data_IF_905758236272
#
_entry.id   IF_905758236272
#
_cell.length_a   1.000
_cell.length_b   1.000
_cell.length_c   1.000
_cell.angle_alpha   90.00
_cell.angle_beta   90.00
_cell.angle_gamma   90.00
#
_symmetry.space_group_name_H-M   'P 1'
#
loop_
_entity.id
_entity.type
_entity.pdbx_description
1 polymer ?
#
# COMPACT_ATOMS: atom_id res chain seq x y z
N UNK A 1 -12.25 -5.81 8.27
CA UNK A 1 -12.34 -6.28 7.19
C UNK A 1 -12.15 -4.84 6.26
N UNK A 2 -11.64 -5.27 4.82
CA UNK A 2 -11.50 -4.12 3.91
C UNK A 2 -12.98 -4.34 2.87
N UNK A 3 -13.26 -3.02 2.72
CA UNK A 3 -14.52 -3.10 2.13
C UNK A 3 -13.85 -1.69 0.67
N UNK A 4 -13.70 -2.19 -0.28
CA UNK A 4 -12.92 -1.41 -1.73
C UNK A 4 -13.88 -2.13 -2.96
N UNK A 5 -14.32 -0.97 -3.42
CA UNK A 5 -14.93 -0.82 -4.81
C UNK A 5 -13.64 -0.18 -5.59
N UNK A 6 -14.10 -0.29 -6.86
CA UNK A 6 -13.24 0.58 -7.99
C UNK A 6 -13.79 2.36 -7.75
N UNK A 7 -12.67 3.07 -7.39
CA UNK A 7 -12.09 4.46 -6.80
C UNK A 7 -12.77 4.53 -5.98
N UNK A 8 -13.20 4.05 -4.97
CA UNK A 8 -13.40 3.29 -3.51
C UNK A 8 -11.99 3.32 -2.76
N UNK A 9 -12.21 4.30 -1.20
CA UNK A 9 -11.11 3.84 -0.21
C UNK A 9 -11.40 2.88 1.12
N UNK A 10 -10.46 1.88 0.68
CA UNK A 10 -10.62 1.03 1.97
C UNK A 10 -10.41 1.86 3.82
N UNK A 11 -10.74 1.14 4.16
CA UNK A 11 -10.53 1.29 5.62
C UNK A 11 -10.02 0.80 6.37
N UNK A 12 -8.78 0.67 6.99
CA UNK A 12 -8.28 -0.41 7.73
C UNK A 12 -7.91 0.04 8.93
N UNK A 13 -8.50 -0.41 9.85
CA UNK A 13 -8.45 -0.02 11.34
C UNK A 13 -7.31 -1.43 12.13
N UNK A 14 -6.49 -1.06 12.51
CA UNK A 14 -5.32 -1.90 13.41
C UNK A 14 -4.75 -1.62 14.46
N UNK A 15 -3.96 -2.26 15.32
CA UNK A 15 -3.32 -2.04 16.14
C UNK A 15 -1.62 -1.91 16.22
N UNK A 16 -1.31 -1.22 17.35
CA UNK A 16 0.41 -0.96 16.89
C UNK A 16 1.24 -2.89 16.89
N UNK A 17 1.88 -2.74 16.53
CA UNK A 17 2.94 -4.07 16.01
C UNK A 17 1.88 -5.58 15.11
N UNK A 18 0.57 -5.21 14.57
CA UNK A 18 0.32 -6.22 13.76
C UNK A 18 0.72 -6.21 12.52
N UNK A 19 0.41 -7.07 11.73
CA UNK A 19 0.97 -7.11 10.07
C UNK A 19 -0.36 -6.59 9.43
N UNK A 20 -0.05 -6.08 8.50
CA UNK A 20 -1.08 -5.59 7.34
C UNK A 20 -0.89 -6.29 6.28
N UNK A 21 -1.77 -6.48 5.86
CA UNK A 21 -2.02 -6.60 4.09
C UNK A 21 -3.05 -5.67 3.25
N UNK A 22 -2.68 -5.07 2.57
CA UNK A 22 -3.52 -4.14 1.48
C UNK A 22 -3.25 -4.48 0.22
N UNK A 23 -4.54 -5.09 -0.18
CA UNK A 23 -4.72 -5.97 -1.53
C UNK A 23 -4.93 -5.04 -2.83
N UNK A 24 -3.95 -5.10 -3.76
CA UNK A 24 -4.06 -4.77 -4.93
C UNK A 24 -3.63 -5.74 -6.19
N UNK A 25 -4.57 -5.97 -6.77
CA UNK A 25 -4.30 -7.37 -7.86
C UNK A 25 -4.82 -6.72 -9.30
N UNK A 26 -3.74 -7.46 -10.00
CA UNK A 26 -3.77 -6.54 -11.71
C UNK A 26 -3.75 -8.11 -12.14
N UNK A 27 -4.51 -8.20 -13.84
CA UNK A 27 -4.02 -9.30 -14.26
C UNK A 27 -2.07 -9.04 -14.74
N UNK A 28 -1.69 -10.14 -14.89
CA UNK A 28 -0.26 -10.59 -15.09
C UNK A 28 0.09 -9.41 -16.27
N UNK A 29 -0.53 -9.96 -17.25
CA UNK A 29 -0.99 -9.32 -18.63
C UNK A 29 -0.41 -7.68 -19.10
N UNK A 30 -1.26 -7.48 -18.12
CA UNK A 30 -1.56 -5.93 -18.18
C UNK A 30 -0.57 -4.89 -16.91
N UNK A 31 -0.37 -5.70 -16.00
CA UNK A 31 0.69 -4.75 -15.16
C UNK A 31 1.95 -4.46 -16.00
N UNK A 32 2.07 -2.79 -15.92
CA UNK A 32 3.53 -2.38 -16.64
C UNK A 32 4.25 -1.58 -15.20
N UNK A 33 3.65 -0.51 -14.73
CA UNK A 33 4.66 0.29 -13.38
C UNK A 33 3.49 0.07 -12.62
N UNK A 34 3.50 -0.53 -11.51
CA UNK A 34 3.22 -0.72 -10.41
C UNK A 34 3.85 0.00 -9.10
N UNK A 35 2.90 1.02 -8.92
CA UNK A 35 3.70 1.84 -7.88
C UNK A 35 2.79 2.44 -6.34
N UNK A 36 3.16 1.44 -5.42
CA UNK A 36 2.79 1.79 -3.83
C UNK A 36 3.45 3.56 -3.47
N UNK A 37 2.01 4.61 -3.25
CA UNK A 37 2.24 5.71 -2.63
C UNK A 37 2.11 5.78 -1.37
N UNK A 38 2.33 6.67 -0.32
CA UNK A 38 2.43 6.17 1.02
C UNK A 38 2.29 8.16 1.28
N UNK A 39 0.83 8.39 2.23
CA UNK A 39 0.82 9.87 3.08
C UNK A 39 0.68 9.52 3.85
N UNK A 40 1.39 10.37 4.90
CA UNK A 40 1.40 9.87 6.44
C UNK A 40 -0.01 10.53 7.16
N UNK A 41 -0.35 12.38 6.60
CA UNK A 41 -1.49 12.69 7.05
C UNK A 41 -1.87 12.98 5.69
N UNK A 42 -3.21 13.95 6.03
CA UNK A 42 -4.05 14.02 5.09
C UNK A 42 -3.55 15.18 4.76
N UNK A 43 -3.57 16.04 5.05
CA UNK A 43 -2.68 17.65 4.77
C UNK A 43 -1.30 17.89 4.70
N UNK A 44 -0.46 16.60 4.97
CA UNK A 44 1.00 16.22 3.74
C UNK A 44 1.06 16.50 2.93
N UNK A 45 2.20 17.50 2.35
CA UNK A 45 2.46 17.39 0.95
C UNK A 45 3.32 16.09 0.61
N UNK A 46 4.36 15.47 0.99
CA UNK A 46 5.19 14.95 1.65
C UNK A 46 4.43 13.15 1.42
N UNK A 47 4.89 12.89 0.27
CA UNK A 47 4.47 11.52 -0.16
C UNK A 47 5.55 10.24 -0.52
N UNK A 48 5.56 9.41 0.21
CA UNK A 48 6.78 8.48 0.20
C UNK A 48 5.99 7.35 -0.89
N UNK A 49 7.27 7.25 -1.36
CA UNK A 49 7.21 6.07 -2.15
C UNK A 49 7.79 4.90 -1.79
N UNK A 50 6.74 3.51 -2.00
CA UNK A 50 7.15 2.66 -1.23
C UNK A 50 7.92 1.71 -2.29
N UNK A 51 7.22 1.74 -3.67
CA UNK A 51 7.50 0.71 -4.46
C UNK A 51 7.11 1.10 -5.50
N UNK A 52 8.16 1.23 -6.89
CA UNK A 52 8.77 1.40 -7.97
C UNK A 52 9.12 0.59 -8.69
N UNK A 53 8.29 -0.05 -9.60
CA UNK A 53 8.85 -0.95 -10.88
C UNK A 53 9.94 -2.14 -10.15
N UNK A 54 9.28 -2.44 -9.08
CA UNK A 54 9.75 -3.90 -8.88
C UNK A 54 11.23 -3.59 -7.51
N UNK A 55 11.08 -2.55 -7.39
CA UNK A 55 11.61 -2.28 -6.61
C UNK A 55 11.21 -1.36 -4.81
N UNK A 56 11.69 -1.87 -3.53
CA UNK A 56 11.29 -1.16 -2.62
C UNK A 56 12.52 -0.85 -1.96
N UNK A 57 12.07 0.65 -1.51
CA UNK A 57 13.13 1.67 -1.08
C UNK A 57 13.44 1.30 0.51
N UNK A 58 15.17 1.26 0.28
CA UNK A 58 15.37 0.81 1.10
C UNK A 58 15.36 0.92 2.65
N UNK A 59 15.08 2.28 2.90
CA UNK A 59 14.34 2.58 4.35
C UNK A 59 13.57 1.75 4.65
N UNK A 60 12.70 1.11 4.25
CA UNK A 60 11.56 0.76 4.18
C UNK A 60 11.65 -0.91 4.25
N UNK A 61 12.20 -1.90 3.41
CA UNK A 61 12.20 -2.75 2.66
C UNK A 61 12.64 -3.64 4.03
N UNK A 62 12.75 -3.87 4.97
CA UNK A 62 12.71 -4.41 6.44
C UNK A 62 11.42 -4.61 6.57
N UNK A 63 10.33 -4.01 6.32
CA UNK A 63 8.96 -4.25 7.02
C UNK A 63 8.28 -3.90 6.06
N UNK A 64 8.64 -3.64 4.91
CA UNK A 64 6.97 -3.39 3.85
C UNK A 64 7.90 -4.65 2.39
N UNK A 65 6.63 -5.61 2.24
CA UNK A 65 7.22 -6.08 1.13
C UNK A 65 5.61 -5.98 0.18
N UNK A 66 6.36 -6.61 -1.21
CA UNK A 66 5.27 -6.80 -2.00
C UNK A 66 4.99 -8.73 -2.62
N UNK A 67 3.87 -9.25 -2.18
CA UNK A 67 3.58 -10.48 -2.13
C UNK A 67 3.94 -11.68 -2.93
N UNK A 68 3.18 -11.49 -4.73
CA UNK A 68 4.15 -11.79 -5.86
C UNK A 68 3.71 -11.53 -6.82
N UNK A 69 4.38 -10.24 -7.36
CA UNK A 69 3.95 -9.20 -8.65
C UNK A 69 4.24 -10.48 -9.90
N UNK A 70 4.71 -11.59 -9.58
CA UNK A 70 5.26 -11.87 -10.69
C UNK A 70 4.11 -13.04 -11.43
N UNK A 71 2.47 -12.89 -10.50
CA UNK A 71 1.38 -13.65 -10.91
C UNK A 71 0.17 -12.44 -10.52
N UNK A 72 0.74 -10.88 -10.45
CA UNK A 72 0.05 -10.13 -10.54
C UNK A 72 -0.42 -9.14 -9.21
N UNK A 73 0.00 -10.48 -8.17
CA UNK A 73 -0.35 -10.20 -6.50
C UNK A 73 0.42 -9.21 -5.80
N UNK A 74 0.24 -8.00 -6.15
CA UNK A 74 0.83 -6.79 -5.71
C UNK A 74 -0.04 -6.47 -4.26
N UNK A 75 -0.31 -6.89 -3.46
CA UNK A 75 -0.63 -6.51 -1.97
C UNK A 75 1.04 -6.18 -1.26
N UNK A 76 0.42 -5.18 -0.44
CA UNK A 76 1.26 -4.29 -0.21
C UNK A 76 1.15 -4.96 1.55
N UNK A 77 2.16 -5.82 1.67
CA UNK A 77 2.49 -6.31 3.36
C UNK A 77 3.32 -5.64 4.27
N UNK A 78 2.55 -5.02 5.65
CA UNK A 78 3.56 -4.33 6.41
C UNK A 78 3.47 -5.13 7.11
N UNK A 79 4.63 -5.20 7.90
CA UNK A 79 5.14 -5.98 9.21
C UNK A 79 5.12 -4.83 10.23
N UNK A 80 4.76 -5.39 11.75
CA UNK A 80 5.02 -4.59 12.85
C UNK A 80 4.51 -3.47 12.62
N UNK A 81 3.19 -2.95 12.26
CA UNK A 81 2.62 -1.70 12.11
C UNK A 81 3.14 -0.68 13.12
N UNK A 82 3.55 0.81 12.56
CA UNK A 82 4.11 1.45 13.70
C UNK A 82 3.23 2.37 13.35
N UNK A 83 3.27 3.75 14.34
CA UNK A 83 1.85 4.65 14.11
C UNK A 83 2.16 5.82 12.78
N UNK A 84 3.62 5.41 12.60
CA UNK A 84 3.84 6.44 11.36
C UNK A 84 3.05 5.72 10.54
N UNK A 85 3.38 4.57 10.35
CA UNK A 85 2.94 3.80 9.06
C UNK A 85 1.14 4.01 8.85
N UNK A 86 0.32 4.88 9.62
CA UNK A 86 -0.77 4.98 9.65
C UNK A 86 -1.01 6.62 8.23
N UNK A 87 -2.06 6.50 7.63
CA UNK A 87 -2.39 7.54 6.64
C UNK A 87 -2.79 7.27 5.66
N UNK A 88 -2.60 7.46 4.33
CA UNK A 88 -3.03 7.11 3.07
C UNK A 88 -2.04 6.25 2.08
N UNK A 89 -2.53 5.14 1.79
CA UNK A 89 -1.70 4.02 0.93
C UNK A 89 -2.63 4.05 -0.46
N UNK A 90 -1.65 4.29 -1.50
CA UNK A 90 -2.26 3.94 -2.91
C UNK A 90 -1.43 3.60 -3.84
N UNK A 91 -2.45 2.54 -4.80
CA UNK A 91 -1.70 1.60 -5.40
C UNK A 91 -2.06 2.19 -6.94
N UNK A 92 -1.11 2.36 -8.06
CA UNK A 92 -1.53 2.84 -9.06
C UNK A 92 -0.44 1.36 -10.28
N UNK A 93 -1.39 1.73 -11.42
CA UNK A 93 -0.87 1.32 -12.79
C UNK A 93 -0.66 2.29 -13.15
N UNK A 94 0.49 2.93 -14.11
CA UNK A 94 1.25 4.24 -14.26
C UNK A 94 0.20 4.88 -13.40
N UNK A 95 -0.64 5.76 -14.14
CA UNK A 95 -1.71 7.07 -13.41
C UNK A 95 -2.59 6.76 -13.34
N UNK A 96 -3.31 5.03 -13.39
CA UNK A 96 -4.54 4.82 -12.97
C UNK A 96 -4.44 4.31 -11.36
N UNK A 97 -5.66 5.00 -10.48
CA UNK A 97 -5.61 4.45 -9.41
C UNK A 97 -6.09 3.21 -9.73
N UNK A 98 -5.44 1.78 -9.00
CA UNK A 98 -6.38 0.46 -8.74
C UNK A 98 -7.07 0.72 -7.50
N UNK A 99 -6.60 0.67 -6.43
CA UNK A 99 -6.56 0.69 -5.08
C UNK A 99 -6.21 1.95 -4.37
N UNK A 100 -7.29 2.64 -3.28
CA UNK A 100 -6.83 3.49 -2.35
C UNK A 100 -7.09 2.68 -0.64
N UNK A 101 -5.94 3.25 0.20
CA UNK A 101 -6.57 2.67 1.57
C UNK A 101 -6.25 3.93 2.51
N UNK A 102 -7.38 3.91 3.51
CA UNK A 102 -6.85 5.18 5.12
C UNK A 102 -6.49 4.08 6.23
N UNK A 103 -5.90 3.92 6.46
CA UNK A 103 -4.74 3.20 7.67
C UNK A 103 -4.60 4.03 9.17
N UNK A 104 -5.53 3.80 9.75
CA UNK A 104 -5.68 3.87 11.64
C UNK A 104 -4.81 2.94 12.26
N UNK A 105 -3.93 3.38 12.89
CA UNK A 105 -3.00 2.84 13.80
C UNK A 105 -3.45 2.98 15.45
N UNK A 106 -3.91 2.09 16.25
CA UNK A 106 -4.31 2.12 17.39
C UNK A 106 -3.11 1.56 18.45
N UNK A 107 -3.10 1.63 19.68
CA UNK A 107 -2.28 1.15 20.68
C UNK A 107 -1.14 2.27 21.11
#
# INVERSE_FOLDING_TARGET
>A
MITAFPNDVGIVRVHHHDDVKLPCHVTPTSATNITWLHRDKPHSSFLYDIYINGLIYKTLHHRFSIDNAAEGDYTLTILDIQPDDAGRYRCFNQQLLLQGYIVFVTG
#
